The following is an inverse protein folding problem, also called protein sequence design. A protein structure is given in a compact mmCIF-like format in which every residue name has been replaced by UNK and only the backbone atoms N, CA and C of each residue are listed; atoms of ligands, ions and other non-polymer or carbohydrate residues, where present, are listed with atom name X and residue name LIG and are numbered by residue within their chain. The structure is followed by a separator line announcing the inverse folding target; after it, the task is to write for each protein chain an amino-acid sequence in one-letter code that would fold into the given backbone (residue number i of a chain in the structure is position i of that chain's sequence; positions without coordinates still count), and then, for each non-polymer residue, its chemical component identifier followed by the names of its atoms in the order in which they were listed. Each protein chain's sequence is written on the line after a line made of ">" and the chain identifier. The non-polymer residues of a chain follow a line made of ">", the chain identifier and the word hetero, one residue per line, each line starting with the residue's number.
data_IF_328166902440
#
_entry.id   IF_328166902440
#
_cell.length_a   1.000
_cell.length_b   1.000
_cell.length_c   1.000
_cell.angle_alpha   90.00
_cell.angle_beta   90.00
_cell.angle_gamma   90.00
#
_symmetry.space_group_name_H-M   'P 1'
#
loop_
_entity.id
_entity.type
_entity.pdbx_description
1 polymer ?
#
# COMPACT_ATOMS: atom_id res chain seq x y z
N UNK A 1 -47.63 -51.37 24.75
CA UNK A 1 -46.43 -52.73 25.32
C UNK A 1 -45.25 -52.39 24.05
N UNK A 2 -44.48 -51.41 24.30
CA UNK A 2 -43.26 -51.11 25.74
C UNK A 2 -42.58 -49.62 25.11
N UNK A 3 -42.66 -48.53 25.36
CA UNK A 3 -42.20 -47.73 26.08
C UNK A 3 -40.51 -47.53 26.57
N UNK A 4 -40.02 -46.46 26.63
CA UNK A 4 -38.62 -46.41 26.68
C UNK A 4 -38.00 -44.98 25.80
N UNK A 5 -38.29 -44.00 26.99
CA UNK A 5 -37.96 -42.34 26.53
C UNK A 5 -36.25 -42.76 27.60
N UNK A 6 -35.36 -42.20 26.73
CA UNK A 6 -34.61 -41.71 27.81
C UNK A 6 -33.92 -40.25 27.13
N UNK A 7 -34.12 -39.16 28.30
CA UNK A 7 -33.24 -37.76 28.39
C UNK A 7 -31.45 -38.13 28.36
N UNK A 8 -30.96 -36.90 27.30
CA UNK A 8 -29.54 -36.92 27.57
C UNK A 8 -29.59 -35.49 28.06
N UNK A 9 -29.43 -35.40 29.29
CA UNK A 9 -28.89 -34.32 30.29
C UNK A 9 -27.43 -33.44 29.65
N UNK A 10 -27.24 -32.60 29.70
CA UNK A 10 -25.93 -31.75 29.26
C UNK A 10 -24.67 -32.05 30.83
N UNK A 11 -23.76 -31.98 29.96
CA UNK A 11 -22.60 -32.06 31.11
C UNK A 11 -21.23 -31.39 30.56
N UNK A 12 -21.13 -29.94 31.12
CA UNK A 12 -19.69 -28.92 30.10
C UNK A 12 -18.80 -29.74 31.32
N UNK A 13 -17.79 -29.72 31.12
CA UNK A 13 -16.55 -30.36 30.72
C UNK A 13 -15.52 -28.93 31.23
N UNK A 14 -15.21 -28.33 32.30
CA UNK A 14 -14.16 -27.27 32.26
C UNK A 14 -12.74 -28.41 32.20
N UNK A 15 -11.74 -28.29 31.31
CA UNK A 15 -10.65 -29.10 31.30
C UNK A 15 -9.74 -27.63 31.47
N UNK A 16 -8.96 -28.03 32.85
CA UNK A 16 -7.94 -27.33 33.70
C UNK A 16 -6.94 -27.03 32.80
N UNK A 17 -6.32 -26.17 32.65
CA UNK A 17 -4.38 -25.71 32.42
C UNK A 17 -3.62 -26.35 33.10
N UNK A 18 -2.57 -27.17 32.70
CA UNK A 18 -1.57 -28.13 33.30
C UNK A 18 -0.70 -27.21 32.81
N UNK A 19 0.28 -26.51 34.06
CA UNK A 19 1.52 -26.06 34.07
C UNK A 19 2.32 -27.03 33.80
N UNK A 20 3.65 -26.74 32.49
CA UNK A 20 4.63 -27.58 32.51
C UNK A 20 5.63 -27.15 32.04
N UNK A 21 6.47 -27.00 33.50
CA UNK A 21 7.60 -26.36 33.91
C UNK A 21 8.81 -26.91 32.65
N UNK A 22 9.82 -26.60 32.24
CA UNK A 22 10.98 -27.37 31.98
C UNK A 22 12.04 -25.79 30.92
N UNK A 23 12.94 -25.60 32.11
CA UNK A 23 13.71 -24.90 32.28
C UNK A 23 14.77 -25.54 31.54
N UNK A 24 15.72 -24.74 30.72
CA UNK A 24 17.52 -25.06 30.46
C UNK A 24 17.75 -24.10 29.40
N UNK A 25 18.39 -23.00 29.42
CA UNK A 25 19.34 -22.15 29.72
C UNK A 25 20.08 -22.23 28.07
N UNK A 26 20.56 -21.43 27.07
CA UNK A 26 21.76 -21.47 26.42
C UNK A 26 21.66 -19.66 26.17
N UNK A 27 21.93 -18.87 27.14
CA UNK A 27 22.87 -17.50 27.30
C UNK A 27 23.99 -17.25 26.26
N UNK A 28 23.48 -16.14 25.40
CA UNK A 28 24.85 -15.75 24.85
C UNK A 28 24.00 -13.91 24.55
N UNK A 29 23.75 -13.01 25.81
CA UNK A 29 23.53 -11.42 25.23
C UNK A 29 24.24 -10.55 26.17
N UNK A 30 25.12 -10.41 25.57
CA UNK A 30 25.87 -9.38 26.55
C UNK A 30 25.17 -8.33 27.07
N UNK A 31 25.37 -7.94 28.03
CA UNK A 31 24.84 -6.83 29.09
C UNK A 31 25.57 -5.84 29.18
N UNK A 32 24.77 -4.67 28.79
CA UNK A 32 25.60 -3.46 29.01
C UNK A 32 24.17 -2.75 30.20
N UNK A 33 24.50 -3.04 31.95
CA UNK A 33 24.02 -2.60 32.60
C UNK A 33 24.03 -1.41 32.87
N UNK A 34 23.04 -0.35 32.24
CA UNK A 34 22.84 0.96 32.92
C UNK A 34 21.92 0.85 33.77
N UNK A 35 22.67 1.14 35.09
CA UNK A 35 22.13 1.46 36.38
C UNK A 35 21.22 2.47 36.65
N UNK A 36 19.98 2.43 36.90
CA UNK A 36 19.23 3.27 37.62
C UNK A 36 19.70 4.08 38.23
N UNK A 37 19.35 5.72 37.85
CA UNK A 37 19.44 6.70 38.66
C UNK A 37 18.12 8.06 37.83
N UNK A 38 17.49 8.33 38.61
CA UNK A 38 16.43 9.28 38.98
C UNK A 38 16.27 10.25 37.69
N UNK A 39 15.08 10.63 37.42
CA UNK A 39 13.92 11.62 37.04
C UNK A 39 14.65 12.79 36.71
N UNK A 40 15.58 12.34 35.91
CA UNK A 40 16.39 13.45 35.32
C UNK A 40 15.79 13.65 33.72
N UNK A 41 15.21 14.43 32.52
CA UNK A 41 14.98 14.56 31.33
C UNK A 41 16.27 14.48 30.79
N UNK A 42 17.20 13.56 30.74
CA UNK A 42 17.98 13.39 30.14
C UNK A 42 17.94 13.00 28.40
N UNK A 43 18.08 14.32 27.24
CA UNK A 43 18.08 14.32 26.26
C UNK A 43 19.02 12.66 25.58
N UNK A 44 18.55 12.02 25.09
CA UNK A 44 19.16 11.00 24.68
C UNK A 44 20.17 11.38 23.85
N UNK A 45 21.44 11.41 23.43
CA UNK A 45 22.64 11.80 22.35
C UNK A 45 21.77 10.95 21.33
N UNK A 46 22.21 11.96 20.20
CA UNK A 46 21.94 10.77 18.89
C UNK A 46 22.59 10.25 18.11
N UNK A 47 23.39 9.69 18.73
CA UNK A 47 24.66 8.58 18.53
C UNK A 47 24.11 7.40 19.35
N UNK A 48 23.15 7.90 20.43
CA UNK A 48 22.46 6.52 20.37
C UNK A 48 20.90 6.44 20.19
N UNK A 49 20.12 7.76 19.33
CA UNK A 49 19.16 7.13 18.86
C UNK A 49 18.88 5.86 17.92
N UNK A 50 18.19 5.04 17.99
CA UNK A 50 17.72 3.87 17.16
C UNK A 50 16.79 3.96 16.42
N UNK A 51 16.54 3.78 15.14
CA UNK A 51 15.10 3.78 14.66
C UNK A 51 14.29 2.17 15.15
N UNK A 52 13.08 3.53 15.78
CA UNK A 52 11.83 2.08 15.82
C UNK A 52 11.40 1.04 14.87
N UNK A 53 11.41 -0.17 15.08
CA UNK A 53 11.14 -0.99 13.94
C UNK A 53 9.93 -2.10 15.20
N UNK A 54 8.81 -1.71 14.13
CA UNK A 54 7.87 -2.76 15.34
C UNK A 54 8.07 -3.88 14.64
N UNK A 55 8.07 -5.14 16.14
CA UNK A 55 8.17 -6.03 15.93
C UNK A 55 9.87 -6.87 15.94
N UNK A 56 10.65 -5.92 15.68
CA UNK A 56 12.11 -6.27 15.54
C UNK A 56 12.59 -5.36 17.12
N UNK A 57 11.73 -4.00 17.08
CA UNK A 57 12.90 -3.47 18.34
C UNK A 57 12.07 -3.86 19.27
N UNK A 58 12.54 -3.16 20.86
CA UNK A 58 12.11 -3.13 22.41
C UNK A 58 10.98 -2.57 22.69
N UNK A 59 10.04 -3.14 23.26
CA UNK A 59 8.60 -2.28 23.21
C UNK A 59 8.97 -1.04 23.99
N UNK A 60 8.13 0.02 23.89
CA UNK A 60 8.64 1.20 24.29
C UNK A 60 8.12 1.30 26.00
N UNK A 61 9.21 1.52 26.76
CA UNK A 61 8.98 2.18 28.10
C UNK A 61 7.73 2.77 28.39
N UNK A 62 7.34 2.77 29.62
CA UNK A 62 6.07 3.97 29.96
C UNK A 62 6.93 5.28 30.54
N UNK A 63 6.61 6.49 29.48
CA UNK A 63 7.25 6.96 29.06
C UNK A 63 7.85 6.94 27.88
N UNK A 64 8.29 6.45 27.58
CA UNK A 64 9.12 6.93 25.87
C UNK A 64 8.00 7.24 24.88
N UNK A 65 8.33 8.28 24.27
CA UNK A 65 7.33 8.51 23.20
C UNK A 65 8.68 8.55 21.95
N UNK A 66 8.00 8.08 20.46
CA UNK A 66 8.12 8.20 19.18
C UNK A 66 8.60 9.66 19.03
N UNK A 67 9.83 10.04 18.77
CA UNK A 67 10.03 11.04 17.99
C UNK A 67 9.65 10.75 16.39
N UNK A 68 9.79 12.05 15.63
CA UNK A 68 9.84 11.85 14.31
C UNK A 68 11.20 12.49 13.71
N UNK A 69 12.35 11.19 13.27
CA UNK A 69 13.67 11.94 12.81
C UNK A 69 13.62 12.03 11.07
N UNK A 70 13.80 13.70 10.88
CA UNK A 70 13.63 14.37 9.57
C UNK A 70 14.43 13.20 8.54
N UNK A 71 16.22 12.72 8.99
CA UNK A 71 17.00 11.93 8.26
C UNK A 71 16.59 10.61 8.24
N UNK A 72 15.70 10.16 8.19
CA UNK A 72 14.91 9.18 8.03
C UNK A 72 14.09 8.94 6.44
N UNK A 73 14.48 9.91 6.15
CA UNK A 73 13.54 10.15 4.80
C UNK A 73 13.94 11.10 3.70
N UNK A 74 14.91 10.79 2.37
CA UNK A 74 14.61 11.79 1.79
C UNK A 74 13.37 12.56 1.19
N UNK A 75 12.75 11.96 1.27
CA UNK A 75 10.92 12.85 0.72
C UNK A 75 9.68 12.11 1.53
N UNK A 76 9.46 12.92 2.30
CA UNK A 76 8.02 12.98 2.95
C UNK A 76 7.01 13.78 2.89
N UNK A 77 5.88 13.04 2.09
CA UNK A 77 4.54 14.18 1.55
C UNK A 77 3.84 13.26 2.15
N UNK A 78 2.60 13.96 2.74
CA UNK A 78 1.37 13.32 2.96
C UNK A 78 0.21 13.78 1.96
N UNK A 79 -0.69 12.84 1.58
CA UNK A 79 -1.80 13.31 0.70
C UNK A 79 -3.01 12.59 1.53
N UNK A 80 -4.03 12.97 1.15
CA UNK A 80 -5.79 12.48 1.33
C UNK A 80 -6.09 12.40 0.37
N UNK A 81 -6.79 11.21 0.92
CA UNK A 81 -7.78 10.95 0.03
C UNK A 81 -9.49 10.44 0.60
N UNK A 82 -10.16 11.02 -0.44
CA UNK A 82 -11.39 10.92 0.25
C UNK A 82 -12.15 9.82 0.92
N UNK A 83 -12.08 8.23 0.36
CA UNK A 83 -11.80 7.41 1.19
C UNK A 83 -10.61 6.15 1.05
N UNK A 84 -10.38 5.28 1.83
CA UNK A 84 -9.55 4.74 2.13
C UNK A 84 -8.70 3.45 0.85
N UNK A 85 -8.04 3.37 0.06
CA UNK A 85 -7.40 3.07 -0.81
C UNK A 85 -6.89 1.55 0.23
N UNK A 86 -7.27 0.02 -0.26
CA UNK A 86 -6.83 -0.83 0.15
C UNK A 86 -5.73 -1.13 -0.74
N UNK A 87 -5.20 -0.99 -1.82
CA UNK A 87 -4.20 -0.97 -2.63
C UNK A 87 -3.97 0.01 -3.54
N UNK A 88 -3.18 0.24 -3.88
CA UNK A 88 -2.19 1.50 -5.03
C UNK A 88 -1.61 0.11 -5.71
N UNK A 89 -1.11 0.78 -6.81
CA UNK A 89 0.07 0.72 -7.86
C UNK A 89 0.99 1.81 -8.56
N UNK A 90 2.43 1.66 -8.66
CA UNK A 90 2.88 3.22 -9.32
C UNK A 90 2.56 2.76 -10.75
N UNK A 91 2.17 3.97 -11.45
CA UNK A 91 1.98 3.74 -12.74
C UNK A 91 3.45 4.33 -13.50
N UNK A 92 3.70 3.27 -14.54
CA UNK A 92 5.02 3.94 -15.58
C UNK A 92 4.36 5.05 -16.07
N UNK A 93 5.37 5.79 -16.02
CA UNK A 93 5.05 7.07 -16.71
C UNK A 93 5.97 7.28 -18.06
N UNK A 94 6.07 8.30 -18.99
CA UNK A 94 6.76 8.54 -20.14
C UNK A 94 7.36 9.64 -19.78
N UNK A 95 8.13 10.05 -18.56
CA UNK A 95 9.24 11.10 -18.18
C UNK A 95 10.64 10.62 -17.94
N UNK A 96 11.08 9.23 -17.97
CA UNK A 96 12.05 8.95 -18.61
C UNK A 96 12.78 7.77 -17.60
N UNK A 97 13.57 6.90 -17.83
CA UNK A 97 14.02 5.97 -16.53
C UNK A 97 14.97 6.59 -16.04
N UNK A 98 15.08 6.06 -14.70
CA UNK A 98 15.97 6.43 -13.47
C UNK A 98 16.12 8.33 -13.08
N UNK A 99 14.97 8.96 -13.24
CA UNK A 99 14.94 10.09 -12.84
C UNK A 99 15.08 10.10 -11.22
N UNK A 100 16.37 11.10 -10.89
CA UNK A 100 16.87 11.28 -9.56
C UNK A 100 16.50 12.88 -9.32
N UNK A 101 16.54 13.63 -10.12
CA UNK A 101 16.30 14.73 -9.93
C UNK A 101 14.96 15.43 -9.16
N UNK A 102 15.19 16.67 -8.49
CA UNK A 102 14.27 17.05 -7.78
C UNK A 102 13.42 18.69 -8.57
N UNK A 103 12.53 18.94 -8.60
CA UNK A 103 10.94 18.10 -7.32
C UNK A 103 11.01 17.22 -8.45
N UNK A 104 10.51 16.17 -7.56
CA UNK A 104 10.27 14.83 -8.47
C UNK A 104 8.43 14.50 -8.41
N UNK A 105 8.43 13.97 -9.76
CA UNK A 105 6.99 13.88 -10.28
C UNK A 105 6.95 11.95 -10.08
N UNK A 106 5.60 11.60 -9.51
CA UNK A 106 4.91 10.14 -9.77
C UNK A 106 4.08 9.98 -9.76
N UNK A 107 3.07 8.96 -10.91
CA UNK A 107 1.77 8.66 -11.42
C UNK A 107 1.50 7.17 -10.04
N UNK A 108 0.28 7.41 -9.76
CA UNK A 108 -0.26 6.48 -8.92
C UNK A 108 -1.71 5.85 -9.23
N UNK A 109 -1.96 4.66 -9.24
CA UNK A 109 -3.62 4.11 -9.21
C UNK A 109 -4.00 3.58 -8.32
N UNK A 110 -4.75 4.27 -7.22
CA UNK A 110 -5.50 3.63 -6.11
C UNK A 110 -7.15 2.89 -6.65
N UNK A 111 -7.61 1.93 -5.53
CA UNK A 111 -8.68 1.39 -5.85
C UNK A 111 -9.34 1.99 -3.99
N UNK A 112 -10.32 2.14 -3.82
CA UNK A 112 -11.38 2.69 -3.27
C UNK A 112 -12.30 1.77 -2.33
N UNK A 113 -12.22 1.74 -1.20
CA UNK A 113 -13.13 1.18 -0.07
C UNK A 113 -13.92 1.97 0.65
N UNK A 114 -14.77 2.74 -0.30
CA UNK A 114 -16.17 3.22 0.46
C UNK A 114 -17.27 2.83 0.61
N UNK A 115 -18.41 3.38 2.22
CA UNK A 115 -19.22 2.64 2.46
C UNK A 115 -20.14 2.11 1.61
N UNK A 116 -20.46 2.84 0.50
CA UNK A 116 -21.77 2.30 -0.13
C UNK A 116 -21.01 1.60 -1.51
N UNK A 117 -21.40 0.90 -2.13
CA UNK A 117 -20.78 -0.10 -3.46
C UNK A 117 -21.11 1.07 -4.69
N UNK A 118 -22.01 2.18 -4.66
CA UNK A 118 -21.71 2.64 -5.65
C UNK A 118 -20.76 4.24 -5.76
N UNK A 119 -20.11 4.28 -4.42
CA UNK A 119 -19.36 5.54 -4.19
C UNK A 119 -18.01 5.13 -4.34
N UNK A 120 -17.29 3.81 -5.11
CA UNK A 120 -16.40 3.71 -4.94
C UNK A 120 -15.76 4.32 -6.14
N UNK A 121 -14.38 4.29 -6.69
CA UNK A 121 -13.50 4.99 -7.82
C UNK A 121 -12.20 4.01 -7.61
N UNK A 122 -11.87 4.32 -9.18
CA UNK A 122 -10.85 4.34 -9.05
C UNK A 122 -9.92 5.34 -9.81
N UNK A 123 -9.02 5.99 -8.91
CA UNK A 123 -8.41 7.22 -8.13
C UNK A 123 -6.50 6.76 -8.88
N UNK A 124 -6.85 7.80 -9.52
CA UNK A 124 -5.69 8.20 -10.73
C UNK A 124 -5.01 9.51 -10.02
N UNK A 125 -3.91 9.58 -9.27
CA UNK A 125 -2.84 10.35 -8.89
C UNK A 125 -1.82 10.78 -9.24
N UNK A 126 -1.81 12.08 -9.44
CA UNK A 126 -0.49 12.84 -10.06
C UNK A 126 0.24 13.16 -8.78
N UNK A 127 0.97 13.10 -8.39
CA UNK A 127 2.07 13.62 -7.37
C UNK A 127 3.06 14.19 -8.00
N UNK A 128 3.02 15.83 -7.73
CA UNK A 128 4.02 16.51 -8.57
C UNK A 128 4.56 17.44 -7.41
N UNK A 129 5.75 18.47 -7.35
CA UNK A 129 5.96 19.36 -7.25
C UNK A 129 6.85 18.40 -5.58
N UNK A 130 7.15 17.07 -5.78
CA UNK A 130 8.02 15.97 -4.20
C UNK A 130 9.40 16.61 -4.30
N UNK A 131 9.64 17.62 -3.10
CA UNK A 131 11.00 17.96 -2.79
C UNK A 131 11.28 17.41 -1.16
N UNK A 132 13.19 17.56 -1.87
CA UNK A 132 13.60 16.75 -1.14
C UNK A 132 13.40 17.29 0.46
N UNK A 133 13.04 16.87 1.72
CA UNK A 133 13.41 16.87 3.16
C UNK A 133 14.36 17.97 3.47
N UNK A 134 14.06 18.92 3.87
CA UNK A 134 15.05 19.55 4.58
C UNK A 134 16.06 18.82 5.69
N UNK A 135 17.58 18.87 5.88
CA UNK A 135 18.08 18.49 6.75
C UNK A 135 18.98 19.58 7.80
N UNK A 136 18.26 19.16 8.87
CA UNK A 136 19.36 19.49 10.26
C UNK A 136 20.49 20.42 9.90
N UNK A 137 20.92 21.61 9.53
CA UNK A 137 22.15 22.07 9.46
C UNK A 137 23.02 21.78 10.64
N UNK A 138 23.58 20.64 11.12
CA UNK A 138 24.48 20.33 11.88
C UNK A 138 25.96 20.96 11.52
N UNK A 139 25.88 21.80 12.48
CA UNK A 139 26.86 22.44 13.18
C UNK A 139 28.69 22.12 12.99
N UNK A 140 29.03 22.23 11.85
CA UNK A 140 30.72 21.89 11.80
C UNK A 140 30.61 21.70 9.84
N UNK A 141 31.31 22.17 9.38
CA UNK A 141 31.28 22.51 7.92
C UNK A 141 32.51 21.09 7.89
N UNK A 142 32.42 20.96 5.98
CA UNK A 142 33.51 21.17 4.96
C UNK A 142 32.14 20.79 3.82
N UNK A 143 33.13 21.23 3.29
CA UNK A 143 32.75 22.08 1.51
C UNK A 143 31.83 21.30 0.08
N UNK A 144 30.89 20.97 0.13
CA UNK A 144 30.57 20.59 -1.25
C UNK A 144 29.22 21.35 -1.63
N UNK A 145 29.20 22.16 -2.82
CA UNK A 145 28.29 23.22 -3.43
C UNK A 145 26.77 22.30 -3.67
N UNK A 146 25.85 23.04 -3.53
CA UNK A 146 24.71 22.99 -3.77
C UNK A 146 23.53 22.59 -2.67
N UNK A 147 23.36 23.53 -1.21
CA UNK A 147 22.56 23.79 -0.28
C UNK A 147 21.99 24.50 -1.20
N UNK A 148 20.27 24.94 -1.73
CA UNK A 148 19.83 26.43 -1.68
C UNK A 148 19.70 26.61 0.02
N UNK A 149 20.54 27.80 0.54
CA UNK A 149 20.18 28.46 1.38
C UNK A 149 18.83 28.75 1.32
N UNK A 150 18.07 29.01 2.39
CA UNK A 150 17.97 29.65 4.01
C UNK A 150 17.39 29.49 4.91
N UNK A 151 18.04 30.03 6.17
CA UNK A 151 16.86 30.63 7.53
C UNK A 151 15.85 30.04 7.13
N UNK A 152 14.61 30.21 8.67
CA UNK A 152 13.54 30.54 9.28
C UNK A 152 12.68 31.45 8.86
N UNK A 153 13.55 32.34 7.57
CA UNK A 153 12.93 33.09 7.61
C UNK A 153 12.50 33.25 5.65
N UNK A 154 12.34 32.41 5.13
CA UNK A 154 11.44 31.98 4.00
C UNK A 154 10.26 32.96 3.82
N UNK A 155 10.47 33.73 2.93
CA UNK A 155 9.27 34.57 2.45
C UNK A 155 7.87 32.90 2.38
N UNK A 156 6.61 33.83 2.69
CA UNK A 156 5.59 32.73 2.38
C UNK A 156 5.19 32.38 0.65
N UNK A 157 5.63 33.11 0.33
CA UNK A 157 5.67 32.62 -1.46
C UNK A 157 7.01 31.95 -1.48
N UNK A 158 7.84 31.20 -1.08
CA UNK A 158 9.12 30.52 -1.51
C UNK A 158 8.32 29.30 -1.05
N UNK A 159 7.87 29.37 0.28
CA UNK A 159 7.37 27.95 1.03
C UNK A 159 5.99 27.69 0.05
N UNK A 160 5.18 28.51 -0.88
CA UNK A 160 4.22 28.01 -1.21
C UNK A 160 4.57 27.41 -2.81
N UNK A 161 5.33 27.79 -3.44
CA UNK A 161 6.48 27.08 -4.65
C UNK A 161 6.99 25.87 -4.52
N UNK A 162 7.14 25.57 -2.99
CA UNK A 162 7.98 24.26 -2.71
C UNK A 162 6.59 23.25 -2.58
N UNK A 163 5.57 23.51 -1.91
CA UNK A 163 4.41 22.53 -1.63
C UNK A 163 4.41 21.93 -2.78
N UNK A 164 3.90 20.66 -2.11
CA UNK A 164 3.30 18.92 -2.80
C UNK A 164 2.29 19.21 -3.15
N UNK A 165 1.73 19.37 -4.61
CA UNK A 165 0.48 18.88 -5.34
C UNK A 165 0.00 17.70 -5.79
N UNK A 166 -1.32 17.18 -5.50
CA UNK A 166 -1.79 16.26 -5.87
C UNK A 166 -3.05 16.58 -6.93
N UNK A 167 -2.35 15.60 -8.27
CA UNK A 167 -3.68 15.97 -8.95
C UNK A 167 -3.96 14.54 -9.29
N UNK A 168 -5.51 14.98 -9.23
CA UNK A 168 -6.70 13.56 -9.12
C UNK A 168 -7.85 13.62 -10.42
N UNK A 169 -8.13 12.21 -11.10
CA UNK A 169 -8.63 12.05 -11.91
C UNK A 169 -8.99 10.46 -11.43
N UNK A 170 -10.61 10.73 -10.83
CA UNK A 170 -11.47 10.00 -10.26
C UNK A 170 -11.99 8.95 -11.43
N UNK A 171 -12.46 7.55 -11.74
CA UNK A 171 -13.42 7.14 -12.31
C UNK A 171 -14.55 6.22 -11.68
N UNK A 172 -15.64 6.71 -11.73
CA UNK A 172 -16.68 5.51 -11.05
C UNK A 172 -16.48 3.95 -10.84
N UNK A 173 -16.39 3.85 -10.39
CA UNK A 173 -16.66 2.10 -9.87
C UNK A 173 -17.54 1.68 -9.08
N UNK A 174 -18.11 0.23 -9.61
CA UNK A 174 -19.26 -0.27 -8.31
C UNK A 174 -18.55 -1.72 -7.59
N UNK A 175 -18.66 -0.87 -6.27
CA UNK A 175 -18.07 -2.37 -5.43
C UNK A 175 -16.72 -1.48 -4.73
N UNK A 176 -16.15 -2.06 -3.46
CA UNK A 176 -14.99 -1.93 -3.62
C UNK A 176 -13.56 -2.98 -4.19
N UNK A 177 -12.54 -1.78 -4.13
CA UNK A 177 -11.44 -2.49 -5.21
C UNK A 177 -10.07 -3.33 -4.00
N UNK A 178 -10.38 -3.91 -3.74
CA UNK A 178 -9.38 -4.90 -3.18
C UNK A 178 -7.65 -4.78 -3.75
N UNK A 179 -7.56 -5.42 -5.05
CA UNK A 179 -6.36 -5.34 -5.58
C UNK A 179 -6.96 -4.69 -6.61
N UNK A 180 -5.73 -3.35 -7.05
CA UNK A 180 -5.53 -3.28 -8.21
C UNK A 180 -4.16 -3.20 -8.63
N UNK A 181 -3.90 -3.01 -10.22
CA UNK A 181 -2.66 -3.26 -10.66
C UNK A 181 -2.51 -2.51 -12.47
N UNK A 182 -1.92 -1.78 -12.28
CA UNK A 182 -1.40 -1.02 -13.69
C UNK A 182 -0.30 -1.48 -14.38
N UNK A 183 -0.81 -1.66 -15.43
CA UNK A 183 0.43 -2.19 -16.97
C UNK A 183 -0.05 -1.47 -18.32
N UNK A 184 1.12 -1.28 -18.75
CA UNK A 184 1.33 -0.66 -20.23
C UNK A 184 1.33 -1.17 -21.17
N UNK A 185 0.14 -1.42 -21.86
CA UNK A 185 -0.15 -2.02 -23.02
C UNK A 185 0.30 -1.01 -24.18
N UNK A 186 1.76 -1.34 -24.88
CA UNK A 186 2.04 -0.39 -26.45
C UNK A 186 1.99 0.77 -25.48
N UNK A 187 1.03 1.52 -26.64
CA UNK A 187 0.86 2.88 -26.05
C UNK A 187 -0.43 2.95 -25.09
N UNK A 188 -1.19 2.52 -24.41
CA UNK A 188 -2.62 2.72 -23.53
C UNK A 188 -1.96 2.53 -22.21
N UNK A 189 -2.10 2.89 -21.24
CA UNK A 189 -2.15 2.39 -19.95
C UNK A 189 -3.21 1.98 -19.43
N UNK A 190 -3.20 0.66 -18.68
CA UNK A 190 -4.31 -0.04 -18.14
C UNK A 190 -4.19 -0.33 -16.61
N UNK A 191 -5.22 -1.09 -16.12
CA UNK A 191 -5.41 -1.31 -14.57
C UNK A 191 -6.44 -2.23 -14.71
N UNK A 192 -6.29 -3.64 -14.13
CA UNK A 192 -6.71 -4.89 -13.91
C UNK A 192 -7.21 -4.36 -12.41
N UNK A 193 -8.53 -4.29 -11.46
CA UNK A 193 -8.81 -4.11 -10.71
C UNK A 193 -9.63 -5.55 -10.51
N UNK A 194 -9.27 -6.32 -8.89
CA UNK A 194 -10.39 -7.50 -7.95
C UNK A 194 -11.54 -6.66 -7.30
N UNK A 195 -12.44 -6.86 -7.41
CA UNK A 195 -13.25 -6.02 -6.17
C UNK A 195 -14.23 -7.10 -5.01
N UNK A 196 -14.64 -6.46 -4.25
CA UNK A 196 -15.85 -7.45 -3.77
C UNK A 196 -16.84 -7.70 -4.19
N UNK A 197 -17.03 -7.49 -5.20
CA UNK A 197 -18.49 -8.32 -6.55
C UNK A 197 -17.90 -9.28 -6.82
N UNK A 198 -16.62 -9.73 -6.43
CA UNK A 198 -16.50 -11.25 -7.11
C UNK A 198 -15.84 -11.14 -8.33
N UNK A 199 -15.82 -9.79 -9.21
CA UNK A 199 -15.16 -9.61 -10.47
C UNK A 199 -13.87 -9.18 -10.50
N UNK A 200 -13.24 -9.71 -11.83
CA UNK A 200 -12.34 -9.09 -12.04
C UNK A 200 -12.38 -8.23 -13.31
N UNK A 201 -11.81 -6.90 -13.23
CA UNK A 201 -12.00 -5.39 -15.00
C UNK A 201 -10.76 -5.81 -14.93
N UNK A 202 -10.74 -4.83 -16.29
CA UNK A 202 -9.56 -4.72 -17.16
C UNK A 202 -10.27 -3.11 -17.35
N UNK A 203 -9.93 -1.86 -16.54
CA UNK A 203 -9.88 -0.87 -17.25
C UNK A 203 -8.48 0.14 -18.51
N UNK A 204 -9.09 0.96 -19.43
CA UNK A 204 -8.30 1.74 -19.82
C UNK A 204 -8.17 2.65 -18.90
N UNK A 205 -6.97 3.28 -18.49
CA UNK A 205 -7.23 4.47 -17.64
C UNK A 205 -6.18 5.90 -18.90
N UNK A 206 -5.46 5.36 -19.56
CA UNK A 206 -5.16 6.30 -20.71
C UNK A 206 -5.32 7.88 -20.93
N UNK A 207 -6.48 7.89 -20.96
CA UNK A 207 -6.76 9.37 -20.86
C UNK A 207 -7.09 10.02 -19.82
N UNK A 208 -7.49 9.41 -18.95
CA UNK A 208 -7.52 10.05 -16.97
C UNK A 208 -6.07 10.36 -16.28
N UNK A 209 -4.77 9.44 -16.90
CA UNK A 209 -3.90 9.44 -16.63
C UNK A 209 -2.72 10.82 -17.58
N UNK A 210 -3.17 10.76 -19.23
CA UNK A 210 -2.98 12.32 -19.66
C UNK A 210 -3.81 13.34 -19.25
N UNK A 211 -4.92 13.11 -18.83
CA UNK A 211 -5.54 14.31 -17.92
C UNK A 211 -4.66 14.63 -16.46
N UNK A 212 -4.63 13.80 -15.55
CA UNK A 212 -3.66 14.27 -14.63
C UNK A 212 -2.88 14.36 -14.88
N UNK A 213 -1.93 14.17 -15.90
CA UNK A 213 -0.63 14.57 -16.49
C UNK A 213 -0.38 15.94 -16.92
N UNK A 214 -1.41 16.57 -17.50
CA UNK A 214 -1.71 17.95 -18.25
C UNK A 214 -2.14 19.13 -16.89
N UNK A 215 -2.57 18.24 -15.65
CA UNK A 215 -2.85 19.29 -14.67
C UNK A 215 -1.58 20.05 -14.32
N UNK A 216 -1.56 21.24 -13.94
CA UNK A 216 -1.02 21.94 -13.27
C UNK A 216 -1.61 23.38 -12.21
N UNK A 217 -0.51 23.76 -11.82
CA UNK A 217 -0.94 24.52 -10.33
C UNK A 217 -1.22 23.97 -9.28
N UNK A 218 -2.39 24.77 -8.58
CA UNK A 218 -3.42 24.26 -7.14
C UNK A 218 -3.75 22.70 -7.76
N UNK A 219 -3.58 22.08 -6.40
CA UNK A 219 -3.85 20.98 -6.38
C UNK A 219 -5.91 20.61 -7.17
N UNK A 220 -5.50 19.60 -7.87
CA UNK A 220 -6.93 19.50 -8.98
C UNK A 220 -7.60 18.10 -8.26
N UNK A 221 -8.93 17.95 -8.68
CA UNK A 221 -9.81 16.70 -8.71
C UNK A 221 -10.83 17.14 -9.97
N UNK A 222 -10.97 16.15 -10.61
CA UNK A 222 -11.68 15.63 -11.74
C UNK A 222 -12.46 14.47 -11.88
N UNK A 223 -13.67 14.31 -12.10
CA UNK A 223 -14.09 12.69 -12.97
C UNK A 223 -13.85 12.90 -13.72
N UNK A 224 -13.75 11.24 -14.49
CA UNK A 224 -13.34 10.94 -16.24
C UNK A 224 -14.52 9.43 -16.13
N UNK A 225 -15.66 10.23 -17.06
CA UNK A 225 -16.80 9.05 -17.34
C UNK A 225 -15.73 7.58 -18.30
N UNK A 226 -16.06 6.86 -18.17
CA UNK A 226 -15.34 5.24 -18.72
C UNK A 226 -16.87 4.69 -18.55
N UNK A 227 -17.39 4.57 -19.77
CA UNK A 227 -18.98 3.93 -19.85
C UNK A 227 -18.61 2.50 -19.60
N UNK A 228 -17.32 1.66 -19.70
CA UNK A 228 -17.41 0.44 -19.60
C UNK A 228 -15.92 -0.14 -19.22
N UNK A 229 -15.41 -1.26 -18.61
CA UNK A 229 -14.08 -1.78 -18.48
C UNK A 229 -13.87 -2.02 -19.73
N UNK A 230 -13.24 -2.31 -20.50
CA UNK A 230 -11.86 -3.01 -21.18
C UNK A 230 -12.95 -4.53 -21.43
N UNK A 231 -12.82 -5.10 -20.23
CA UNK A 231 -13.36 -6.62 -20.07
C UNK A 231 -13.56 -6.58 -18.45
N UNK A 232 -14.66 -7.54 -18.46
CA UNK A 232 -15.13 -8.10 -17.04
C UNK A 232 -15.71 -9.58 -17.29
N UNK A 233 -14.43 -10.02 -16.35
CA UNK A 233 -14.89 -11.68 -15.94
C UNK A 233 -15.80 -12.01 -14.34
N UNK A 234 -16.78 -12.71 -14.33
CA UNK A 234 -17.33 -12.84 -13.35
C UNK A 234 -16.65 -13.30 -11.76
N UNK A 235 -15.74 -13.64 -12.27
CA UNK A 235 -15.08 -14.69 -11.20
C UNK A 235 -15.86 -15.77 -10.58
N UNK A 236 -15.76 -16.67 -10.06
CA UNK A 236 -16.02 -17.62 -9.21
C UNK A 236 -17.56 -17.14 -8.40
N UNK A 237 -17.89 -15.79 -8.69
CA UNK A 237 -19.24 -15.41 -8.12
C UNK A 237 -18.32 -15.16 -6.59
N UNK A 238 -17.43 -15.57 -5.87
CA UNK A 238 -16.42 -15.02 -4.39
C UNK A 238 -15.21 -13.94 -5.04
N UNK A 239 -15.09 -13.37 -3.60
CA UNK A 239 -13.87 -12.21 -3.53
C UNK A 239 -13.01 -12.89 -3.83
N UNK A 240 -12.03 -12.13 -3.80
CA UNK A 240 -10.33 -12.29 -4.01
C UNK A 240 -9.80 -11.23 -3.61
N UNK A 241 -7.95 -11.48 -3.57
CA UNK A 241 -7.10 -10.40 -3.26
C UNK A 241 -6.28 -10.74 -4.32
N UNK A 242 -5.89 -11.78 -4.87
CA UNK A 242 -4.90 -11.88 -5.73
C UNK A 242 -4.87 -11.67 -7.36
N UNK A 243 -3.69 -10.87 -7.85
CA UNK A 243 -3.97 -9.87 -8.94
C UNK A 243 -2.58 -9.83 -9.35
N UNK A 244 -2.07 -10.06 -10.66
CA UNK A 244 -1.14 -10.48 -11.22
C UNK A 244 -0.67 -9.97 -12.39
N UNK A 245 0.28 -8.97 -13.13
CA UNK A 245 0.41 -9.05 -14.25
C UNK A 245 1.73 -10.01 -14.74
N UNK A 246 1.58 -10.48 -15.86
CA UNK A 246 2.50 -11.71 -16.31
C UNK A 246 3.98 -10.66 -16.47
N UNK A 247 5.13 -10.87 -16.30
CA UNK A 247 6.49 -10.30 -16.38
C UNK A 247 7.21 -11.06 -17.29
N UNK A 248 6.51 -12.16 -18.03
CA UNK A 248 7.26 -12.83 -19.04
C UNK A 248 6.32 -12.70 -20.49
N UNK A 249 4.88 -12.16 -20.12
CA UNK A 249 4.12 -12.31 -21.38
C UNK A 249 2.81 -10.72 -21.12
N UNK A 250 3.65 -9.80 -22.20
CA UNK A 250 2.81 -8.65 -21.69
C UNK A 250 1.49 -8.75 -22.00
N UNK A 251 0.97 -8.25 -21.28
CA UNK A 251 -0.96 -8.28 -20.67
C UNK A 251 -1.52 -9.57 -20.46
N UNK A 252 -0.70 -10.63 -20.17
CA UNK A 252 -1.14 -12.17 -19.30
C UNK A 252 -1.68 -11.35 -17.88
N UNK A 253 -2.18 -11.99 -17.30
CA UNK A 253 -2.66 -12.00 -15.63
C UNK A 253 -2.88 -13.15 -14.95
N UNK A 254 -2.10 -13.05 -13.93
CA UNK A 254 -3.10 -14.05 -12.94
C UNK A 254 -3.51 -13.60 -11.97
N UNK A 255 -4.92 -14.45 -11.54
CA UNK A 255 -5.90 -13.74 -10.23
C UNK A 255 -6.30 -14.82 -9.66
N UNK A 256 -6.24 -14.68 -7.81
CA UNK A 256 -6.57 -15.45 -6.99
C UNK A 256 -7.81 -15.40 -6.00
N UNK A 257 -8.59 -16.18 -5.76
CA UNK A 257 -10.08 -15.77 -5.22
C UNK A 257 -10.02 -16.42 -3.70
N UNK A 258 -10.44 -16.02 -2.94
CA UNK A 258 -10.63 -16.59 -1.40
C UNK A 258 -10.49 -18.19 -1.04
N UNK A 259 -11.10 -18.71 -2.53
CA UNK A 259 -11.33 -20.56 -2.54
C UNK A 259 -10.71 -20.66 -2.93
N UNK A 260 -9.22 -20.35 -3.03
CA UNK A 260 -7.97 -21.08 -3.19
C UNK A 260 -7.68 -21.32 -4.97
N UNK A 261 -8.56 -20.56 -5.41
CA UNK A 261 -8.76 -21.03 -7.18
C UNK A 261 -7.87 -19.92 -7.80
N UNK A 262 -6.70 -20.14 -8.78
CA UNK A 262 -6.12 -19.53 -9.34
C UNK A 262 -6.67 -19.48 -11.02
N UNK A 263 -7.00 -18.14 -11.73
CA UNK A 263 -6.94 -18.31 -13.17
C UNK A 263 -5.99 -17.45 -13.64
N UNK A 264 -6.09 -18.02 -15.22
CA UNK A 264 -4.34 -17.41 -15.73
C UNK A 264 -5.26 -16.87 -16.88
N UNK A 265 -5.06 -15.61 -17.10
CA UNK A 265 -5.82 -14.55 -18.48
C UNK A 265 -4.57 -14.81 -19.58
N UNK A 266 -5.13 -14.95 -20.66
CA UNK A 266 -4.04 -14.69 -21.66
C UNK A 266 -4.84 -12.91 -22.56
N UNK A 267 -3.80 -12.26 -22.86
CA UNK A 267 -4.43 -11.49 -23.96
C UNK A 267 -5.16 -11.64 -25.21
N UNK A 268 -5.41 -11.16 -26.26
CA UNK A 268 -5.65 -11.64 -27.39
C UNK A 268 -6.03 -10.39 -28.18
N UNK A 269 -6.36 -10.21 -29.36
CA UNK A 269 -6.41 -9.30 -30.02
C UNK A 269 -7.89 -8.28 -29.64
N UNK A 270 -7.54 -6.81 -29.88
CA UNK A 270 -9.08 -6.22 -29.78
C UNK A 270 -9.09 -6.16 -28.20
N UNK A 271 -8.07 -5.64 -27.61
CA UNK A 271 -8.32 -5.84 -26.10
C UNK A 271 -8.90 -6.88 -25.51
N UNK A 272 -9.43 -8.13 -25.49
CA UNK A 272 -10.25 -9.09 -24.55
C UNK A 272 -8.60 -10.49 -24.11
N UNK A 273 -9.47 -10.55 -23.23
CA UNK A 273 -8.81 -11.58 -22.49
C UNK A 273 -9.77 -13.14 -22.50
N UNK A 274 -8.36 -13.93 -22.98
CA UNK A 274 -9.64 -15.29 -22.77
C UNK A 274 -8.87 -16.07 -21.33
N UNK A 275 -9.48 -16.46 -20.43
CA UNK A 275 -9.61 -16.90 -19.00
C UNK A 275 -9.85 -18.49 -18.67
N UNK A 276 -8.93 -19.20 -18.83
CA UNK A 276 -8.82 -20.39 -18.47
C UNK A 276 -10.19 -21.09 -17.74
N UNK A 277 -10.80 -22.00 -18.52
CA UNK A 277 -11.75 -22.58 -17.61
C UNK A 277 -10.92 -23.65 -16.68
N UNK A 278 -10.11 -24.09 -16.26
CA UNK A 278 -9.91 -25.03 -15.59
C UNK A 278 -8.76 -24.15 -14.51
N UNK A 279 -8.91 -23.55 -13.30
CA UNK A 279 -8.16 -23.06 -12.22
C UNK A 279 -7.20 -24.23 -11.53
N UNK A 280 -5.94 -23.40 -11.44
CA UNK A 280 -4.64 -23.99 -10.69
C UNK A 280 -5.37 -24.22 -8.97
N UNK A 281 -4.89 -25.13 -8.63
CA UNK A 281 -5.61 -25.66 -7.64
C UNK A 281 -4.56 -26.33 -6.82
N UNK A 282 -3.33 -27.00 -7.09
CA UNK A 282 -2.39 -27.48 -6.40
C UNK A 282 -1.59 -26.24 -5.23
N UNK A 283 -1.96 -25.58 -4.89
CA UNK A 283 -1.68 -24.46 -3.81
C UNK A 283 -2.46 -25.12 -2.23
N UNK A 284 -2.42 -26.25 -2.28
CA UNK A 284 -2.73 -26.76 -0.69
C UNK A 284 -1.98 -26.13 0.29
N UNK A 285 -2.98 -26.02 1.82
CA UNK A 285 -2.07 -25.40 2.76
C UNK A 285 -1.10 -25.63 3.10
N UNK A 286 0.15 -25.24 3.41
CA UNK A 286 1.49 -25.39 4.37
C UNK A 286 0.75 -26.60 5.25
N UNK A 287 1.00 -27.95 4.99
CA UNK A 287 0.96 -28.98 6.10
C UNK A 287 1.95 -28.53 7.06
N UNK A 288 1.27 -27.65 8.09
CA UNK A 288 2.20 -27.65 9.23
C UNK A 288 2.83 -29.03 9.86
N UNK A 289 3.99 -29.16 10.73
CA UNK A 289 4.08 -30.59 11.07
C UNK A 289 3.41 -30.52 12.52
#
# INVERSE_FOLDING_TARGET
>A
MTSGDDDIEMKEEEEQMDEVDDEEESDSSSDDDVQGGDDDEDEIPESQRKAYIPGLSRPLKKGEELEFDPDAYRLFHTFNTDWPCLSFDVVKDGLGENRTNYPAECYIVGGTQAEKAKDNEIIIMGLKNLTEMRKPKEGKGDDSDTSEDESEDEDEETIKKREPKMHTVTVPHYGGINRIRSERLGDSTVCACWNDQGRVQVWNITDALNTAHAMSGATQSTEHKIDRPLFTHPGTGKEGYGLAWSPLKKGDLATGDWIRKIFLWQMKEGGQWAVGSTPLTGHKSLSGP
#
